data_IF_910590459938
#
_entry.id   IF_910590459938
#
_cell.length_a   1.000
_cell.length_b   1.000
_cell.length_c   1.000
_cell.angle_alpha   90.00
_cell.angle_beta   90.00
_cell.angle_gamma   90.00
#
_symmetry.space_group_name_H-M   'P 1'
#
loop_
_entity.id
_entity.type
_entity.pdbx_description
1 polymer ?
#
# COMPACT_ATOMS: atom_id res chain seq x y z
N UNK A 1 58.39 -9.47 33.91
CA UNK A 1 56.84 -10.36 33.84
C UNK A 1 55.83 -9.24 34.96
N UNK A 2 56.54 -8.93 35.60
CA UNK A 2 55.43 -8.46 36.77
C UNK A 2 54.59 -7.08 36.67
N UNK A 3 55.19 -6.48 35.46
CA UNK A 3 54.46 -4.66 35.03
C UNK A 3 53.49 -5.64 33.72
N UNK A 4 53.40 -6.33 33.15
CA UNK A 4 52.63 -6.73 31.71
C UNK A 4 51.49 -7.34 32.48
N UNK A 5 51.45 -7.74 33.54
CA UNK A 5 50.39 -8.05 34.56
C UNK A 5 49.14 -6.78 35.15
N UNK A 6 50.20 -5.83 35.38
CA UNK A 6 49.18 -4.93 36.04
C UNK A 6 48.82 -3.99 34.70
N UNK A 7 49.33 -3.58 33.99
CA UNK A 7 48.73 -3.05 32.85
C UNK A 7 47.65 -3.92 32.19
N UNK A 8 47.79 -5.27 31.95
CA UNK A 8 46.19 -5.94 31.61
C UNK A 8 45.25 -5.88 32.51
N UNK A 9 45.44 -5.77 33.42
CA UNK A 9 44.06 -6.01 34.91
C UNK A 9 43.68 -4.40 34.30
N UNK A 10 44.38 -2.85 34.70
CA UNK A 10 43.78 -1.61 34.31
C UNK A 10 42.81 -1.83 32.94
N UNK A 11 43.22 -2.52 31.78
CA UNK A 11 42.86 -2.81 30.71
C UNK A 11 41.66 -3.32 30.81
N UNK A 12 41.54 -4.12 31.12
CA UNK A 12 40.47 -4.96 31.68
C UNK A 12 39.07 -4.73 32.13
N UNK A 13 39.62 -3.54 33.55
CA UNK A 13 38.97 -2.36 34.88
C UNK A 13 38.33 -1.84 33.84
N UNK A 14 39.08 -0.72 32.93
CA UNK A 14 38.34 0.37 32.19
C UNK A 14 37.46 -0.03 31.14
N UNK A 15 37.53 -1.47 30.06
CA UNK A 15 37.02 -1.79 29.27
C UNK A 15 35.74 -2.40 29.64
N UNK A 16 35.36 -2.88 31.45
CA UNK A 16 33.96 -3.05 32.05
C UNK A 16 33.49 -2.39 32.77
N UNK A 17 33.92 -1.33 33.11
CA UNK A 17 33.22 0.49 33.50
C UNK A 17 32.75 0.91 32.75
N UNK A 18 33.62 1.09 31.06
CA UNK A 18 32.92 1.43 29.96
C UNK A 18 31.73 1.14 29.48
N UNK A 19 31.03 -0.05 29.81
CA UNK A 19 29.87 -0.84 29.17
C UNK A 19 28.56 -0.65 30.34
N UNK A 20 28.87 0.24 31.32
CA UNK A 20 27.37 0.34 32.16
C UNK A 20 27.11 1.72 31.78
N UNK A 21 27.33 2.66 31.15
CA UNK A 21 26.99 4.32 31.27
C UNK A 21 25.91 4.30 29.52
N UNK A 22 25.49 3.24 29.37
CA UNK A 22 24.07 3.68 28.31
C UNK A 22 23.19 2.71 28.49
N UNK A 23 22.38 2.47 29.44
CA UNK A 23 21.36 2.15 29.74
C UNK A 23 20.14 3.20 28.93
N UNK A 24 20.40 2.86 27.61
CA UNK A 24 19.37 3.09 26.45
C UNK A 24 18.05 1.92 26.64
N UNK A 25 17.31 2.61 27.68
CA UNK A 25 16.35 1.94 27.32
C UNK A 25 15.31 1.90 25.90
N UNK A 26 15.93 0.88 25.37
CA UNK A 26 14.95 0.56 24.16
C UNK A 26 13.77 0.59 24.71
N UNK A 27 12.64 0.31 25.03
CA UNK A 27 11.33 0.18 25.12
C UNK A 27 10.84 -0.58 23.60
N UNK A 28 11.59 -1.79 23.69
CA UNK A 28 11.38 -2.66 22.15
C UNK A 28 9.58 -3.14 22.11
N UNK A 29 9.48 -3.15 23.35
CA UNK A 29 8.14 -4.22 23.49
C UNK A 29 6.90 -3.65 23.90
N UNK A 30 6.44 -2.35 23.69
CA UNK A 30 4.92 -2.26 23.31
C UNK A 30 4.18 -2.68 22.26
N UNK A 31 3.51 -4.06 22.93
CA UNK A 31 2.71 -4.38 21.89
C UNK A 31 2.29 -2.84 21.17
N UNK A 32 1.59 -3.15 19.68
CA UNK A 32 1.05 -1.74 19.48
C UNK A 32 -0.48 -2.26 19.57
N UNK A 33 -0.76 -1.03 20.85
CA UNK A 33 -2.00 -1.08 21.36
C UNK A 33 -3.38 -0.43 19.91
N UNK A 34 -4.44 -1.20 20.50
CA UNK A 34 -5.60 -0.42 18.95
C UNK A 34 -5.63 0.42 18.99
N UNK A 35 -6.12 1.30 17.83
CA UNK A 35 -5.66 2.83 17.12
C UNK A 35 -7.10 3.56 18.16
N UNK A 36 -6.19 4.61 18.35
CA UNK A 36 -6.94 6.06 18.87
C UNK A 36 -7.15 6.95 17.93
N UNK A 37 -7.92 7.55 18.49
CA UNK A 37 -8.62 8.48 17.48
C UNK A 37 -8.17 9.57 17.92
N UNK A 38 -7.31 10.84 17.13
CA UNK A 38 -6.20 12.06 17.11
C UNK A 38 -6.82 13.01 16.07
N UNK A 39 -7.39 14.41 16.95
CA UNK A 39 -8.00 15.15 16.52
C UNK A 39 -6.55 16.06 15.63
N UNK A 40 -6.38 16.65 14.13
CA UNK A 40 -6.09 17.23 13.79
C UNK A 40 -5.70 18.47 13.46
N UNK A 41 -6.98 18.98 13.34
CA UNK A 41 -7.33 19.97 13.50
C UNK A 41 -9.23 20.39 13.58
N UNK A 42 -9.53 21.63 13.28
CA UNK A 42 -11.09 22.25 13.24
C UNK A 42 -11.70 22.34 14.39
N UNK A 43 -12.65 22.48 14.21
CA UNK A 43 -13.88 22.68 15.39
C UNK A 43 -15.30 21.84 15.07
N UNK A 44 -16.00 21.79 15.81
CA UNK A 44 -17.37 21.38 15.47
C UNK A 44 -18.03 19.62 16.33
N UNK A 45 -19.14 19.64 16.33
CA UNK A 45 -19.46 18.35 16.37
C UNK A 45 -19.11 17.28 15.61
N UNK A 46 -19.21 17.28 14.00
CA UNK A 46 -19.12 16.82 12.96
C UNK A 46 -17.71 16.09 13.17
N UNK A 47 -17.32 14.69 12.37
CA UNK A 47 -16.15 14.60 12.21
C UNK A 47 -15.51 14.41 10.82
N UNK A 48 -14.89 14.68 9.91
CA UNK A 48 -14.22 13.87 8.63
C UNK A 48 -12.85 13.08 9.23
N UNK A 49 -12.86 12.03 8.66
CA UNK A 49 -12.33 11.28 8.96
C UNK A 49 -11.08 10.89 7.82
N UNK A 50 -9.64 11.14 7.98
CA UNK A 50 -9.01 11.58 7.48
C UNK A 50 -8.09 9.79 7.46
N UNK A 51 -7.96 8.96 6.58
CA UNK A 51 -7.48 7.43 6.76
C UNK A 51 -6.03 7.25 5.42
N UNK A 52 -4.80 7.09 6.03
CA UNK A 52 -3.71 6.85 5.56
C UNK A 52 -3.61 6.20 5.13
N UNK A 53 -3.53 6.00 3.41
CA UNK A 53 -2.87 4.49 3.00
C UNK A 53 -1.84 4.71 1.81
N UNK A 54 -0.42 4.00 2.52
CA UNK A 54 0.64 4.26 1.50
C UNK A 54 1.54 2.86 1.80
N UNK A 55 2.17 2.90 0.74
CA UNK A 55 3.09 1.92 0.10
C UNK A 55 2.50 0.68 -0.10
N UNK A 56 3.34 -0.15 -0.39
CA UNK A 56 3.17 -1.15 -1.67
C UNK A 56 1.69 -2.22 -1.21
N UNK A 57 0.76 -2.40 -1.65
CA UNK A 57 -0.78 -2.89 -1.47
C UNK A 57 -0.03 -4.77 -1.03
N UNK A 58 -0.36 -5.27 -0.06
CA UNK A 58 -0.16 -6.38 0.40
C UNK A 58 -0.75 -6.87 1.58
N UNK A 59 -1.04 -8.35 1.92
CA UNK A 59 -1.90 -9.14 3.04
C UNK A 59 -0.54 -9.55 3.76
N UNK A 60 0.63 -9.46 3.48
CA UNK A 60 1.85 -9.99 3.98
C UNK A 60 2.04 -9.09 5.63
N UNK A 61 2.19 -9.73 6.33
CA UNK A 61 2.67 -8.89 7.90
C UNK A 61 4.23 -8.16 7.33
N UNK A 62 4.13 -7.20 8.03
CA UNK A 62 5.18 -6.66 8.00
C UNK A 62 6.25 -6.84 8.65
N UNK A 63 7.64 -7.75 8.25
CA UNK A 63 8.36 -8.35 8.78
C UNK A 63 9.61 -7.20 9.62
N UNK A 64 9.92 -7.89 11.22
CA UNK A 64 10.06 -6.69 11.91
C UNK A 64 10.54 -8.25 13.39
N UNK A 65 11.15 -6.96 14.36
CA UNK A 65 11.33 -7.61 15.68
C UNK A 65 10.42 -7.08 16.31
N UNK A 66 9.42 -5.98 16.13
CA UNK A 66 8.17 -5.97 16.87
C UNK A 66 6.75 -6.57 15.34
N UNK A 67 5.65 -7.28 15.62
CA UNK A 67 5.34 -8.07 14.50
C UNK A 67 4.00 -6.26 14.60
N UNK A 68 4.40 -6.40 12.90
CA UNK A 68 3.14 -4.96 12.53
C UNK A 68 2.00 -5.58 12.43
N UNK A 69 0.40 -5.45 12.06
CA UNK A 69 -0.39 -5.53 11.59
C UNK A 69 -0.65 -5.18 10.03
N UNK A 70 -0.73 -6.33 9.26
CA UNK A 70 -0.34 -6.08 8.22
C UNK A 70 -1.52 -4.86 7.46
N UNK A 71 -1.86 -4.28 6.67
CA UNK A 71 -2.35 -3.34 5.77
C UNK A 71 -3.67 -3.29 5.71
N UNK A 72 -4.14 -4.54 5.74
CA UNK A 72 -5.45 -5.05 5.24
C UNK A 72 -6.15 -4.90 6.69
N UNK A 73 -5.83 -5.75 7.84
CA UNK A 73 -6.23 -5.69 9.04
C UNK A 73 -5.88 -4.08 9.61
N UNK A 74 -5.41 -3.04 9.42
CA UNK A 74 -5.10 -1.90 9.94
C UNK A 74 -6.35 -1.32 9.37
N UNK A 75 -6.34 -1.04 8.12
CA UNK A 75 -7.93 -0.68 7.17
C UNK A 75 -8.74 -1.01 8.08
N UNK A 76 -9.27 -2.05 7.98
CA UNK A 76 -10.38 -2.64 7.99
C UNK A 76 -10.88 -2.79 9.86
N UNK A 77 -9.56 -2.56 10.99
CA UNK A 77 -9.97 -2.12 12.36
C UNK A 77 -10.43 -0.37 11.76
N UNK A 78 -9.65 0.49 11.07
CA UNK A 78 -10.12 1.58 10.89
C UNK A 78 -11.62 1.86 10.63
N UNK A 79 -11.63 1.26 9.54
CA UNK A 79 -12.98 1.06 9.07
C UNK A 79 -14.15 0.59 9.68
N UNK A 80 -13.55 -0.50 10.75
CA UNK A 80 -14.60 -1.15 12.04
C UNK A 80 -14.88 -0.05 12.62
N UNK A 81 -13.82 0.62 13.61
CA UNK A 81 -14.36 2.29 14.56
C UNK A 81 -15.04 3.19 14.16
N UNK A 82 -14.49 3.68 12.76
CA UNK A 82 -15.78 4.52 11.86
C UNK A 82 -16.89 4.31 11.66
N UNK A 83 -17.11 3.11 11.51
CA UNK A 83 -18.66 2.63 11.28
C UNK A 83 -19.28 2.66 12.56
N UNK A 84 -19.00 2.68 13.98
CA UNK A 84 -19.59 2.87 15.53
C UNK A 84 -19.40 4.29 15.46
N UNK A 85 -19.12 5.16 15.01
CA UNK A 85 -18.65 6.71 15.23
C UNK A 85 -19.82 7.21 14.72
N UNK A 86 -20.95 7.36 15.44
CA UNK A 86 -22.20 8.55 14.86
C UNK A 86 -21.53 9.83 14.09
N UNK A 87 -20.68 10.52 14.84
CA UNK A 87 -20.21 11.80 14.42
C UNK A 87 -18.84 11.61 13.67
N UNK A 88 -18.70 10.52 12.92
CA UNK A 88 -17.98 10.51 11.45
C UNK A 88 -19.12 10.58 10.45
N UNK A 89 -19.53 11.96 9.43
CA UNK A 89 -19.59 12.19 8.41
C UNK A 89 -19.57 12.48 7.27
N UNK A 90 -18.23 12.53 7.17
CA UNK A 90 -17.62 12.00 5.93
C UNK A 90 -15.94 11.47 6.32
N UNK A 91 -15.45 10.36 5.24
CA UNK A 91 -13.99 10.60 4.99
C UNK A 91 -13.36 10.83 3.73
N UNK A 92 -12.01 10.95 4.08
CA UNK A 92 -10.97 11.57 3.26
C UNK A 92 -10.15 9.90 2.72
N UNK A 93 -10.11 9.23 2.20
CA UNK A 93 -8.63 8.55 2.21
C UNK A 93 -7.64 9.29 1.17
N UNK A 94 -6.32 9.31 2.31
CA UNK A 94 -4.90 9.57 1.43
C UNK A 94 -4.39 8.80 1.07
N UNK A 95 -4.47 8.75 -0.54
CA UNK A 95 -3.63 7.38 -1.37
C UNK A 95 -2.19 7.70 -1.82
N UNK A 96 -1.13 7.11 -1.41
CA UNK A 96 0.25 7.20 -1.98
C UNK A 96 0.48 6.11 -1.86
N UNK A 97 0.18 5.03 -3.28
CA UNK A 97 0.85 3.38 -3.12
C UNK A 97 0.82 3.73 -4.85
N UNK A 98 1.87 2.88 -5.31
CA UNK A 98 2.06 2.24 -6.62
C UNK A 98 1.11 1.05 -7.05
N UNK A 99 0.37 0.73 -6.02
CA UNK A 99 -0.47 -0.81 -6.53
C UNK A 99 0.03 -1.76 -5.30
N UNK A 100 -0.02 -2.99 -5.76
CA UNK A 100 0.43 -3.99 -5.44
C UNK A 100 -0.34 -5.67 -5.64
N UNK A 101 -0.72 -6.14 -5.12
CA UNK A 101 -1.44 -7.95 -4.89
C UNK A 101 -2.70 -7.93 -5.49
N UNK A 102 -3.21 -8.31 -6.59
CA UNK A 102 -4.29 -8.35 -7.22
C UNK A 102 -5.85 -8.02 -6.09
N UNK A 103 -5.34 -9.56 -5.49
CA UNK A 103 -6.08 -9.84 -4.20
C UNK A 103 -6.46 -8.88 -3.43
N UNK A 104 -5.08 -7.94 -2.68
CA UNK A 104 -5.40 -7.23 -1.16
C UNK A 104 -5.64 -5.84 -2.03
N UNK A 105 -5.84 -5.56 -3.49
CA UNK A 105 -6.16 -4.41 -3.76
C UNK A 105 -8.20 -4.42 -4.12
N UNK A 106 -8.21 -5.60 -4.64
CA UNK A 106 -9.91 -6.19 -3.98
C UNK A 106 -10.67 -5.97 -3.05
N UNK A 107 -10.13 -6.26 -1.89
CA UNK A 107 -10.44 -6.36 -0.19
C UNK A 107 -10.50 -5.24 -0.16
N UNK A 108 -9.52 -4.42 0.04
CA UNK A 108 -9.60 -2.87 0.22
C UNK A 108 -10.36 -2.01 -0.16
N UNK A 109 -10.54 -2.19 -1.86
CA UNK A 109 -11.69 -1.61 -2.43
C UNK A 109 -12.91 -1.99 -2.13
N UNK A 110 -13.14 -3.32 -1.80
CA UNK A 110 -14.63 -3.73 -1.16
C UNK A 110 -14.83 -3.37 0.04
N UNK A 111 -14.31 -3.86 0.73
CA UNK A 111 -14.16 -2.88 2.44
C UNK A 111 -14.61 -1.54 2.21
N UNK A 112 -13.97 -0.99 1.59
CA UNK A 112 -14.43 0.89 1.87
C UNK A 112 -15.30 0.91 1.07
N UNK A 113 -15.97 0.08 -0.27
CA UNK A 113 -17.46 0.46 -0.77
C UNK A 113 -18.29 -0.09 0.16
N UNK A 114 -18.20 -1.11 0.70
CA UNK A 114 -19.27 -1.38 1.84
C UNK A 114 -19.31 -0.65 3.05
N UNK A 115 -17.94 -0.01 3.52
CA UNK A 115 -18.43 0.99 4.28
C UNK A 115 -18.89 2.11 3.88
N UNK A 116 -18.55 2.57 2.72
CA UNK A 116 -19.14 3.56 2.15
C UNK A 116 -21.10 3.74 2.05
N UNK A 117 -21.37 2.27 1.65
CA UNK A 117 -23.03 1.85 1.42
C UNK A 117 -23.72 1.68 2.72
N UNK A 118 -22.98 1.28 3.62
CA UNK A 118 -23.71 0.44 4.86
C UNK A 118 -23.79 1.88 5.42
N UNK A 119 -22.48 2.81 5.80
CA UNK A 119 -22.46 4.06 6.57
C UNK A 119 -23.33 5.27 5.82
N UNK A 120 -23.30 5.22 4.37
CA UNK A 120 -24.25 6.44 3.58
C UNK A 120 -23.91 7.50 4.22
N UNK A 121 -22.27 7.90 3.63
CA UNK A 121 -21.63 8.83 4.00
C UNK A 121 -20.69 9.16 2.63
N UNK A 122 -20.45 10.57 2.70
CA UNK A 122 -19.17 10.93 1.62
C UNK A 122 -18.07 10.24 1.59
N UNK A 123 -17.21 9.24 0.88
CA UNK A 123 -15.84 9.41 0.89
C UNK A 123 -15.42 9.62 -0.32
N UNK A 124 -14.72 10.79 -0.04
CA UNK A 124 -12.98 11.53 -0.87
C UNK A 124 -11.49 10.74 -1.08
N UNK A 125 -11.71 10.53 -2.50
CA UNK A 125 -10.38 9.94 -2.06
C UNK A 125 -9.02 11.17 -2.45
N UNK A 126 -8.00 11.79 -1.90
CA UNK A 126 -6.95 12.04 -2.54
C UNK A 126 -5.59 11.62 -2.58
N UNK A 127 -5.13 11.87 -3.79
CA UNK A 127 -3.80 11.20 -4.15
C UNK A 127 -2.86 11.69 -4.39
N UNK A 128 -1.83 11.52 -3.57
CA UNK A 128 -0.69 12.06 -3.52
C UNK A 128 0.81 11.90 -4.25
N UNK A 129 1.90 11.47 -3.93
CA UNK A 129 2.99 11.59 -4.73
C UNK A 129 2.80 10.31 -5.79
N UNK A 130 1.65 9.32 -6.00
CA UNK A 130 1.73 8.13 -6.41
C UNK A 130 0.26 7.65 -5.95
N UNK A 131 -0.81 7.52 -7.19
CA UNK A 131 -2.08 6.43 -6.99
C UNK A 131 -2.10 5.88 -7.86
N UNK A 132 -1.87 4.45 -8.50
CA UNK A 132 -1.64 4.03 -9.30
C UNK A 132 -1.89 3.07 -9.26
N UNK A 133 -2.42 2.02 -10.45
CA UNK A 133 -2.56 0.79 -10.44
C UNK A 133 -3.81 0.12 -9.41
N UNK A 134 -2.70 -0.62 -8.19
CA UNK A 134 -3.89 -0.71 -7.38
C UNK A 134 -4.22 0.03 -6.54
N UNK A 135 -4.06 1.10 -6.18
CA UNK A 135 -3.94 2.41 -5.31
C UNK A 135 -4.84 3.70 -6.33
N UNK A 136 -5.05 3.15 -7.82
CA UNK A 136 -6.13 3.84 -8.41
C UNK A 136 -7.27 2.97 -8.25
N UNK A 137 -7.08 1.28 -8.47
CA UNK A 137 -8.21 0.51 -8.13
C UNK A 137 -8.84 1.13 -6.67
N UNK A 138 -8.52 1.08 -5.60
CA UNK A 138 -9.06 1.80 -4.40
C UNK A 138 -9.99 2.53 -4.68
N UNK A 139 -9.40 3.84 -4.72
CA UNK A 139 -10.13 5.24 -5.51
C UNK A 139 -11.26 4.57 -5.95
N UNK A 140 -11.29 4.16 -6.51
CA UNK A 140 -12.50 3.66 -7.32
C UNK A 140 -14.40 3.68 -6.68
N UNK A 141 -13.90 2.78 -4.79
CA UNK A 141 -14.64 2.96 -4.13
C UNK A 141 -15.26 4.23 -3.74
N UNK A 142 -14.55 5.91 -4.01
CA UNK A 142 -14.74 6.91 -3.29
C UNK A 142 -15.77 7.58 -4.35
N UNK A 143 -16.76 8.83 -3.41
CA UNK A 143 -17.62 9.18 -4.48
C UNK A 143 -17.03 10.48 -5.17
N UNK A 144 -16.13 10.89 -5.14
CA UNK A 144 -14.94 11.78 -5.90
C UNK A 144 -13.38 11.60 -5.77
N UNK A 145 -12.86 12.31 -6.96
CA UNK A 145 -11.17 11.88 -6.73
C UNK A 145 -10.19 13.05 -7.05
N UNK A 146 -9.51 13.35 -5.70
CA UNK A 146 -9.24 15.02 -6.34
C UNK A 146 -7.52 14.49 -6.17
N UNK A 147 -6.73 14.89 -7.13
CA UNK A 147 -5.29 14.27 -7.41
C UNK A 147 -4.73 15.67 -7.26
N UNK A 148 -3.27 15.24 -6.35
CA UNK A 148 -1.91 16.18 -6.58
C UNK A 148 -2.19 16.91 -7.87
N UNK A 149 -1.71 18.03 -7.85
CA UNK A 149 -1.00 18.72 -9.05
C UNK A 149 0.14 18.18 -9.42
N UNK A 150 1.24 17.22 -8.79
CA UNK A 150 1.92 16.49 -9.24
C UNK A 150 2.07 15.02 -9.10
N UNK A 151 0.62 14.28 -8.80
CA UNK A 151 0.34 13.38 -8.74
C UNK A 151 0.50 12.36 -10.11
N UNK A 152 0.90 11.21 -9.85
CA UNK A 152 1.62 10.26 -11.26
C UNK A 152 0.21 9.28 -10.32
N UNK A 153 -0.75 8.59 -11.58
CA UNK A 153 -1.81 7.61 -11.37
C UNK A 153 -2.01 6.87 -12.82
N UNK A 154 -3.09 6.18 -12.81
CA UNK A 154 -3.45 5.37 -13.71
C UNK A 154 -2.54 4.03 -13.77
N UNK A 155 -1.77 3.36 -14.22
CA UNK A 155 -1.34 2.10 -14.45
C UNK A 155 -2.76 1.00 -14.75
N UNK A 156 -3.60 1.17 -15.09
CA UNK A 156 -4.20 0.40 -15.15
C UNK A 156 -4.19 -0.58 -16.12
N UNK A 157 -3.96 -2.27 -15.10
CA UNK A 157 -3.41 -3.36 -15.88
C UNK A 157 -2.73 -4.35 -14.89
N UNK A 158 -2.90 -5.48 -15.22
CA UNK A 158 -2.10 -6.47 -14.41
C UNK A 158 -0.33 -7.23 -15.05
N UNK A 159 0.13 -7.01 -13.82
CA UNK A 159 1.49 -7.79 -14.30
C UNK A 159 1.93 -9.23 -13.41
N UNK A 160 2.24 -9.93 -14.18
CA UNK A 160 2.71 -11.16 -13.76
C UNK A 160 4.21 -11.41 -13.66
N UNK A 161 5.41 -10.87 -12.95
CA UNK A 161 6.94 -11.20 -12.91
C UNK A 161 6.96 -12.50 -13.20
N UNK A 162 7.66 -13.07 -13.77
CA UNK A 162 8.72 -13.97 -13.51
C UNK A 162 10.16 -14.25 -13.66
N UNK A 163 11.26 -14.70 -13.52
CA UNK A 163 12.59 -15.30 -13.37
C UNK A 163 12.91 -16.19 -13.74
N UNK A 164 13.98 -16.07 -15.02
CA UNK A 164 14.36 -17.59 -15.42
C UNK A 164 15.87 -17.58 -15.26
N UNK A 165 16.26 -18.31 -14.06
CA UNK A 165 17.86 -18.55 -14.04
C UNK A 165 18.58 -19.57 -14.63
N UNK A 166 17.82 -20.67 -15.23
CA UNK A 166 18.06 -21.43 -15.56
C UNK A 166 19.52 -21.26 -16.39
N UNK A 167 20.36 -20.64 -17.33
CA UNK A 167 21.35 -20.09 -17.61
C UNK A 167 22.30 -20.04 -16.77
N UNK A 168 22.03 -19.00 -15.65
CA UNK A 168 22.93 -18.96 -14.56
C UNK A 168 23.33 -20.36 -13.93
N UNK A 169 22.29 -20.92 -13.70
CA UNK A 169 22.39 -22.24 -12.91
C UNK A 169 23.31 -23.61 -13.48
N UNK A 170 23.13 -23.44 -14.93
CA UNK A 170 24.07 -24.11 -15.57
C UNK A 170 25.82 -23.61 -16.05
N UNK A 171 25.56 -22.09 -16.01
CA UNK A 171 26.90 -21.79 -15.87
C UNK A 171 27.83 -22.17 -14.18
N UNK A 172 27.32 -22.06 -13.45
CA UNK A 172 27.92 -22.49 -12.39
C UNK A 172 27.78 -23.67 -12.01
N UNK A 173 27.77 -24.75 -13.00
CA UNK A 173 27.52 -26.24 -12.83
C UNK A 173 26.29 -27.02 -11.74
N UNK A 174 25.79 -26.33 -11.55
CA UNK A 174 23.91 -26.73 -10.68
C UNK A 174 23.42 -26.85 -11.98
N UNK A 175 22.51 -27.92 -11.65
CA UNK A 175 21.44 -28.72 -11.98
C UNK A 175 19.92 -28.76 -11.36
N UNK A 176 18.96 -27.79 -11.82
CA UNK A 176 17.72 -27.75 -10.74
C UNK A 176 16.68 -29.11 -11.48
N UNK A 177 15.99 -29.58 -11.01
CA UNK A 177 15.04 -30.72 -11.90
C UNK A 177 13.86 -30.41 -10.75
N UNK A 178 12.53 -31.05 -10.97
CA UNK A 178 11.26 -31.04 -9.81
C UNK A 178 11.21 -32.41 -10.52
N UNK A 179 10.36 -32.97 -9.23
CA UNK A 179 9.71 -34.06 -9.74
C UNK A 179 8.11 -34.20 -9.15
N UNK A 180 7.41 -34.28 -10.51
CA UNK A 180 5.97 -33.79 -10.27
C UNK A 180 5.25 -34.53 -10.14
N UNK A 181 3.90 -34.66 -9.57
CA UNK A 181 2.43 -35.09 -9.82
C UNK A 181 1.79 -34.82 -11.42
N UNK A 182 2.44 -34.17 -11.63
CA UNK A 182 0.96 -33.77 -13.31
C UNK A 182 2.77 -32.84 -14.24
N UNK A 183 2.06 -32.52 -15.55
CA UNK A 183 3.46 -31.65 -16.30
C UNK A 183 3.18 -30.23 -15.86
N UNK A 184 2.24 -30.00 -15.55
CA UNK A 184 1.58 -28.53 -15.05
C UNK A 184 2.17 -28.14 -13.56
N UNK A 185 2.41 -28.89 -12.86
CA UNK A 185 2.56 -28.80 -11.06
C UNK A 185 3.85 -27.63 -10.62
N UNK A 186 4.83 -27.41 -11.63
CA UNK A 186 6.20 -27.08 -11.56
C UNK A 186 5.69 -25.17 -12.37
N UNK A 187 4.60 -25.36 -13.22
CA UNK A 187 4.65 -24.08 -13.84
C UNK A 187 4.85 -22.93 -13.69
N UNK A 188 5.29 -21.86 -14.08
CA UNK A 188 6.01 -20.59 -13.09
C UNK A 188 7.42 -21.00 -12.95
N UNK A 189 8.14 -22.22 -12.87
CA UNK A 189 9.42 -22.78 -12.04
C UNK A 189 10.66 -21.61 -12.60
N UNK A 190 11.50 -20.94 -12.03
CA UNK A 190 12.74 -19.68 -12.30
C UNK A 190 13.53 -20.98 -12.62
N UNK A 191 13.71 -22.40 -12.84
CA UNK A 191 14.46 -23.16 -13.43
C UNK A 191 14.25 -23.90 -14.63
N UNK A 192 13.37 -23.41 -14.93
CA UNK A 192 13.29 -23.74 -16.62
C UNK A 192 12.49 -22.95 -17.54
N UNK A 193 13.21 -23.55 -18.44
CA UNK A 193 11.89 -22.18 -19.65
C UNK A 193 10.31 -22.42 -19.75
N UNK A 194 9.62 -21.94 -19.15
CA UNK A 194 8.65 -21.18 -19.51
C UNK A 194 7.90 -21.77 -21.04
N UNK A 195 6.60 -23.07 -21.04
CA UNK A 195 6.23 -23.47 -22.40
C UNK A 195 5.71 -22.19 -22.72
N UNK A 196 5.06 -22.11 -24.13
CA UNK A 196 4.53 -21.60 -24.81
C UNK A 196 2.72 -21.71 -24.19
N UNK A 197 2.37 -23.23 -24.22
CA UNK A 197 0.92 -23.53 -23.63
C UNK A 197 1.05 -23.05 -21.96
N UNK A 198 1.96 -23.05 -20.72
CA UNK A 198 2.31 -22.46 -19.71
C UNK A 198 1.84 -20.95 -19.83
N UNK A 199 2.42 -19.96 -20.38
CA UNK A 199 2.50 -18.59 -20.62
C UNK A 199 0.88 -18.19 -21.20
N UNK A 200 0.40 -19.03 -21.80
CA UNK A 200 -1.56 -19.09 -22.48
C UNK A 200 -1.62 -18.58 -21.57
N UNK A 201 -1.66 -20.24 -20.56
CA UNK A 201 -2.51 -20.46 -19.40
C UNK A 201 -2.13 -19.38 -18.37
N UNK A 202 -1.11 -18.85 -17.73
CA UNK A 202 -1.32 -17.61 -16.93
C UNK A 202 -1.57 -16.07 -17.95
N UNK A 203 -1.50 -15.63 -18.93
CA UNK A 203 -2.58 -14.90 -19.88
C UNK A 203 -3.69 -14.86 -19.51
N UNK A 204 -4.44 -15.94 -19.14
CA UNK A 204 -6.19 -16.40 -19.22
C UNK A 204 -6.21 -15.69 -17.94
N UNK A 205 -5.42 -16.27 -16.99
CA UNK A 205 -5.39 -15.37 -16.12
C UNK A 205 -5.41 -13.85 -15.82
N UNK A 206 -4.38 -13.73 -16.02
CA UNK A 206 -4.08 -12.04 -16.25
C UNK A 206 -4.86 -11.49 -17.47
N UNK A 207 -5.54 -11.74 -17.79
CA UNK A 207 -6.87 -11.12 -18.77
C UNK A 207 -8.20 -10.98 -18.15
N UNK A 208 -8.11 -11.93 -16.92
CA UNK A 208 -9.43 -12.25 -16.24
C UNK A 208 -9.45 -11.42 -15.20
N UNK A 209 -7.98 -11.20 -14.64
CA UNK A 209 -7.41 -10.03 -13.97
C UNK A 209 -8.01 -8.51 -14.00
N UNK A 210 -8.03 -8.29 -15.78
CA UNK A 210 -7.79 -7.02 -16.31
C UNK A 210 -8.98 -6.79 -16.57
N UNK A 211 -9.74 -7.70 -17.17
CA UNK A 211 -11.64 -7.47 -16.61
C UNK A 211 -12.17 -7.33 -15.33
N UNK A 212 -11.58 -7.63 -14.50
CA UNK A 212 -11.71 -7.18 -13.24
C UNK A 212 -11.78 -5.89 -12.86
N UNK A 213 -10.86 -5.31 -13.06
CA UNK A 213 -10.09 -3.72 -13.17
C UNK A 213 -10.90 -3.06 -13.78
N UNK A 214 -11.20 -3.33 -15.12
CA UNK A 214 -11.76 -2.63 -16.05
C UNK A 214 -13.63 -2.64 -15.49
N UNK A 215 -14.32 -3.69 -15.07
CA UNK A 215 -15.47 -3.69 -14.74
C UNK A 215 -15.05 -2.43 -13.29
N UNK A 216 -14.58 -2.37 -12.43
CA UNK A 216 -14.43 -1.22 -11.00
C UNK A 216 -14.03 -0.03 -11.77
N UNK A 217 -13.26 0.48 -12.97
CA UNK A 217 -13.02 1.25 -13.29
C UNK A 217 -14.42 2.03 -13.93
N UNK A 218 -15.19 1.47 -14.69
CA UNK A 218 -16.63 1.17 -15.35
C UNK A 218 -17.36 1.79 -14.12
N UNK A 219 -17.46 1.01 -12.53
CA UNK A 219 -18.41 1.38 -11.69
C UNK A 219 -18.37 2.78 -11.22
N UNK A 220 -17.22 2.95 -11.00
CA UNK A 220 -15.71 4.55 -10.50
C UNK A 220 -16.23 5.73 -11.17
N UNK A 221 -16.08 4.87 -12.53
CA UNK A 221 -16.04 6.66 -14.03
C UNK A 221 -17.87 5.99 -14.85
N UNK A 222 -18.81 6.22 -13.98
CA UNK A 222 -19.92 5.61 -14.94
C UNK A 222 -20.28 6.45 -16.18
N UNK A 223 -19.50 7.82 -16.56
CA UNK A 223 -19.32 8.82 -17.57
C UNK A 223 -18.34 8.25 -18.61
N UNK A 224 -17.48 7.72 -18.49
CA UNK A 224 -16.83 7.09 -19.13
C UNK A 224 -17.34 5.65 -20.13
N UNK A 225 -17.43 5.54 -21.31
CA UNK A 225 -17.77 4.67 -22.21
C UNK A 225 -16.81 3.32 -21.86
N UNK A 226 -17.06 2.00 -21.98
CA UNK A 226 -16.16 0.88 -21.98
C UNK A 226 -15.17 1.04 -22.88
N UNK A 227 -15.72 1.35 -24.15
CA UNK A 227 -14.69 1.65 -25.35
C UNK A 227 -13.52 2.59 -24.89
N UNK A 228 -13.75 3.67 -23.73
CA UNK A 228 -13.03 4.64 -23.54
C UNK A 228 -12.27 4.53 -22.36
N UNK A 229 -12.78 3.65 -21.80
CA UNK A 229 -11.72 2.78 -20.32
C UNK A 229 -10.95 2.34 -20.88
N UNK A 230 -10.92 1.24 -22.04
CA UNK A 230 -10.30 0.14 -22.61
C UNK A 230 -9.18 0.70 -23.29
N UNK A 231 -9.50 2.17 -23.78
CA UNK A 231 -8.11 2.82 -24.58
C UNK A 231 -7.53 3.36 -23.41
N UNK A 232 -8.06 3.72 -21.90
CA UNK A 232 -7.06 5.17 -21.11
C UNK A 232 -6.05 3.48 -20.15
N UNK A 233 -6.40 2.60 -20.40
CA UNK A 233 -6.15 1.41 -19.41
C UNK A 233 -5.30 0.03 -20.06
N UNK A 234 -4.09 1.02 -20.74
CA UNK A 234 -3.27 -0.04 -21.98
C UNK A 234 -2.32 -0.15 -20.80
N UNK A 235 -2.05 0.40 -19.52
CA UNK A 235 -1.41 0.09 -18.63
C UNK A 235 -0.22 1.47 -18.69
N UNK A 236 -0.27 2.83 -19.04
CA UNK A 236 0.51 3.74 -19.21
C UNK A 236 0.09 4.19 -17.78
N UNK A 237 1.02 5.66 -17.27
CA UNK A 237 0.68 6.29 -16.44
C UNK A 237 0.31 7.51 -16.56
N UNK A 238 -0.59 8.47 -16.07
CA UNK A 238 -0.91 9.86 -16.01
C UNK A 238 -0.51 10.71 -14.94
N UNK A 239 -0.18 12.09 -15.67
CA UNK A 239 0.03 12.71 -14.84
C UNK A 239 -1.01 13.56 -13.79
N UNK A 240 -1.52 14.39 -12.89
CA UNK A 240 -2.94 14.34 -12.50
C UNK A 240 -3.70 15.48 -13.54
N UNK A 241 -2.97 16.19 -14.35
CA UNK A 241 -3.95 16.80 -15.56
C UNK A 241 -4.34 16.24 -16.52
N UNK A 242 -3.61 15.22 -16.83
CA UNK A 242 -3.90 14.17 -17.82
C UNK A 242 -4.79 12.99 -17.44
N UNK A 243 -4.91 12.76 -15.93
CA UNK A 243 -5.65 12.02 -15.87
C UNK A 243 -7.01 12.92 -15.71
N UNK A 244 -7.35 14.19 -15.25
CA UNK A 244 -9.04 15.08 -15.33
C UNK A 244 -9.20 15.10 -16.75
N UNK A 245 -8.34 15.76 -17.66
CA UNK A 245 -8.45 15.40 -19.16
C UNK A 245 -9.15 14.43 -19.80
N UNK A 246 -8.81 13.40 -19.34
CA UNK A 246 -9.23 11.90 -19.52
C UNK A 246 -10.58 11.43 -18.56
N UNK A 247 -11.10 12.33 -18.25
CA UNK A 247 -12.26 11.63 -16.96
C UNK A 247 -11.25 10.60 -16.11
N UNK A 248 -10.14 10.61 -16.16
CA UNK A 248 -10.11 9.55 -14.54
C UNK A 248 -10.00 9.61 -13.40
N UNK A 249 -10.43 11.14 -13.13
CA UNK A 249 -10.35 11.63 -11.67
C UNK A 249 -10.95 12.73 -12.10
N UNK A 250 -11.35 13.77 -10.88
CA UNK A 250 -12.74 14.58 -10.65
C UNK A 250 -12.29 15.75 -10.59
N UNK A 251 -11.06 15.94 -10.11
CA UNK A 251 -10.67 17.18 -10.10
C UNK A 251 -9.26 17.24 -9.27
N UNK A 252 -8.25 18.57 -9.69
CA UNK A 252 -6.72 18.51 -9.37
C UNK A 252 -7.18 19.77 -7.87
N UNK A 253 -6.40 19.00 -6.86
CA UNK A 253 -6.41 19.74 -5.94
C UNK A 253 -5.56 19.61 -4.69
N UNK A 254 -5.48 19.48 -3.69
CA UNK A 254 -4.41 19.80 -2.19
C UNK A 254 -5.22 18.94 -1.36
N UNK A 255 -4.74 18.27 -0.16
CA UNK A 255 -4.80 17.59 0.85
C UNK A 255 -6.22 18.47 1.44
N UNK A 256 -6.11 19.55 1.71
CA UNK A 256 -6.93 20.46 1.78
C UNK A 256 -8.40 20.65 1.28
N UNK A 257 -7.93 20.56 -0.07
CA UNK A 257 -9.41 20.55 -0.87
C UNK A 257 -10.54 19.60 -0.64
N UNK A 258 -9.15 18.31 -0.72
CA UNK A 258 -10.42 17.57 0.08
C UNK A 258 -10.88 17.59 0.84
N UNK A 259 -10.46 17.57 2.36
CA UNK A 259 -11.12 17.97 3.49
C UNK A 259 -12.17 18.92 2.91
N UNK A 260 -12.09 19.91 2.52
CA UNK A 260 -13.93 21.11 2.27
C UNK A 260 -14.59 20.24 1.53
N UNK A 261 -14.17 19.51 0.86
CA UNK A 261 -15.28 19.09 -0.51
C UNK A 261 -15.85 17.48 0.43
N UNK A 262 -15.34 17.19 1.42
CA UNK A 262 -16.03 16.20 2.11
C UNK A 262 -17.01 16.96 3.09
N UNK A 263 -16.49 18.14 4.01
CA UNK A 263 -17.38 18.78 4.52
C UNK A 263 -18.35 19.35 4.14
N UNK A 264 -18.49 19.86 2.59
CA UNK A 264 -19.42 20.42 1.97
C UNK A 264 -20.16 18.83 1.49
N UNK A 265 -19.40 17.79 1.03
CA UNK A 265 -21.01 16.52 0.76
C UNK A 265 -21.26 16.21 1.51
N UNK A 266 -20.87 16.31 3.07
CA UNK A 266 -21.28 16.24 4.41
C UNK A 266 -22.72 17.42 4.70
N UNK A 267 -22.53 18.09 4.26
CA UNK A 267 -23.37 19.29 4.89
C UNK A 267 -23.46 20.24 5.88
N UNK A 268 -21.58 19.94 6.18
CA UNK A 268 -20.87 20.21 7.49
C UNK A 268 -20.39 21.76 6.70
N UNK A 269 -20.71 22.80 7.74
CA UNK A 269 -20.36 24.00 7.84
C UNK A 269 -18.98 23.81 8.19
N UNK A 270 -18.39 23.20 9.93
CA UNK A 270 -17.48 23.04 10.79
C UNK A 270 -17.44 21.60 10.38
N UNK A 271 -16.34 20.86 11.22
CA UNK A 271 -15.85 19.90 11.43
C UNK A 271 -14.73 19.45 11.84
N UNK A 272 -14.33 18.83 12.71
CA UNK A 272 -12.80 18.26 13.93
C UNK A 272 -12.42 17.39 12.20
N UNK A 273 -11.18 17.72 12.14
CA UNK A 273 -10.31 16.74 11.42
C UNK A 273 -9.79 15.60 12.15
N UNK A 274 -10.01 14.04 12.24
CA UNK A 274 -9.73 13.25 12.48
C UNK A 274 -9.01 12.15 11.79
N UNK A 275 -7.63 11.71 12.57
CA UNK A 275 -7.54 10.48 12.00
C UNK A 275 -7.14 9.25 13.21
N UNK A 276 -7.18 8.02 13.08
CA UNK A 276 -6.86 6.77 13.57
C UNK A 276 -4.98 6.93 13.79
N UNK A 277 -4.78 6.27 14.94
CA UNK A 277 -3.33 5.86 14.99
C UNK A 277 -3.01 5.40 16.39
N UNK A 278 -1.34 4.91 16.34
CA UNK A 278 -1.20 3.46 17.55
C UNK A 278 -0.22 4.47 18.26
N UNK A 279 -0.55 4.52 19.58
CA UNK A 279 0.79 5.41 20.64
C UNK A 279 2.16 5.21 20.10
N UNK A 280 2.51 6.62 20.17
CA UNK A 280 4.05 6.93 19.77
C UNK A 280 4.19 7.01 17.81
N UNK A 281 3.14 7.30 17.17
CA UNK A 281 2.87 7.48 16.47
C UNK A 281 2.98 9.51 16.30
N UNK A 282 3.91 9.81 15.20
CA UNK A 282 3.79 11.44 15.11
C UNK A 282 2.56 11.58 14.53
N UNK A 283 1.71 12.08 14.57
CA UNK A 283 0.17 12.98 14.16
C UNK A 283 -0.10 14.27 14.88
N UNK A 284 0.64 15.33 14.21
CA UNK A 284 0.22 16.80 14.62
C UNK A 284 -0.17 17.39 13.34
N UNK A 285 -0.56 16.88 12.35
CA UNK A 285 -0.96 17.61 11.23
C UNK A 285 -1.38 16.66 10.22
N UNK A 286 -2.45 17.20 9.02
CA UNK A 286 -2.96 16.47 8.20
C UNK A 286 -1.72 15.50 7.09
N UNK A 287 -0.70 15.72 7.08
CA UNK A 287 0.85 15.81 6.41
C UNK A 287 1.55 14.37 7.29
N UNK A 288 1.05 14.16 8.76
CA UNK A 288 2.08 13.38 9.87
C UNK A 288 2.40 12.12 9.39
N UNK A 289 1.79 11.28 8.67
CA UNK A 289 1.82 9.93 8.39
C UNK A 289 2.49 9.60 7.18
N UNK A 290 2.17 10.79 6.22
CA UNK A 290 2.88 10.22 4.52
C UNK A 290 4.40 10.07 4.83
N UNK A 291 5.86 9.77 5.93
CA UNK A 291 6.68 9.85 6.53
C UNK A 291 6.55 8.69 7.35
N UNK A 292 5.69 8.10 8.35
CA UNK A 292 5.94 7.48 9.17
C UNK A 292 6.20 6.28 9.31
N UNK A 293 6.02 5.47 8.55
CA UNK A 293 6.41 3.93 7.95
C UNK A 293 7.91 4.50 7.03
N UNK A 294 8.94 3.83 7.76
CA UNK A 294 10.41 4.17 7.14
C UNK A 294 10.49 3.28 5.21
N UNK A 295 9.44 3.89 4.99
CA UNK A 295 8.94 3.68 3.52
C UNK A 295 9.06 4.42 2.59
N UNK A 296 10.02 5.09 2.85
CA UNK A 296 10.34 6.48 1.57
C UNK A 296 10.87 5.35 0.29
N UNK A 297 10.83 6.26 -0.62
CA UNK A 297 12.10 5.41 -1.86
C UNK A 297 12.75 4.36 -1.84
N UNK A 298 12.80 4.20 -0.56
CA UNK A 298 13.92 3.10 -0.21
C UNK A 298 12.93 1.53 -0.42
N UNK A 299 11.78 1.62 -0.16
CA UNK A 299 10.73 0.24 -0.01
C UNK A 299 10.82 0.15 -1.69
N UNK A 300 10.50 0.95 -2.56
CA UNK A 300 10.35 1.01 -3.74
C UNK A 300 11.93 0.22 -4.10
N UNK A 301 13.12 1.00 -3.42
CA UNK A 301 14.44 -0.04 -3.96
C UNK A 301 14.75 -1.21 -3.21
N UNK A 302 13.61 -1.52 -2.06
CA UNK A 302 13.22 -3.31 -1.86
C UNK A 302 13.00 -3.80 -1.94
N UNK A 303 12.04 -3.48 -3.21
CA UNK A 303 11.96 -4.46 -3.84
C UNK A 303 12.61 -5.69 -4.16
N UNK A 304 12.60 -6.32 -3.11
CA UNK A 304 13.47 -7.16 -2.75
C UNK A 304 13.05 -8.67 -4.34
N UNK A 305 13.59 -8.16 -4.67
CA UNK A 305 14.07 -8.91 -5.83
C UNK A 305 14.36 -10.90 -5.77
N UNK A 306 15.09 -11.02 -4.15
CA UNK A 306 15.07 -11.98 -3.52
C UNK A 306 14.16 -12.64 -3.31
N UNK A 307 12.94 -11.60 -2.47
CA UNK A 307 11.81 -12.27 -1.64
C UNK A 307 11.37 -12.46 -2.93
N UNK A 308 11.56 -12.54 -3.97
CA UNK A 308 10.29 -13.37 -5.10
C UNK A 308 10.76 -14.50 -5.49
N UNK A 309 12.31 -14.40 -5.51
CA UNK A 309 12.84 -15.81 -5.34
C UNK A 309 12.59 -16.75 -4.38
N UNK A 310 13.16 -16.05 -3.07
CA UNK A 310 12.93 -17.20 -1.80
C UNK A 310 10.99 -17.21 -1.51
N UNK A 311 10.04 -16.29 -2.21
CA UNK A 311 8.60 -16.82 -2.10
C UNK A 311 8.35 -17.85 -3.03
N UNK A 312 9.03 -18.36 -4.54
CA UNK A 312 9.20 -19.03 -5.07
C UNK A 312 7.79 -19.54 -6.20
N UNK A 313 6.83 -18.75 -5.47
CA UNK A 313 5.59 -18.24 -6.34
C UNK A 313 5.36 -17.10 -7.14
N UNK A 314 4.66 -16.88 -8.68
CA UNK A 314 4.41 -16.28 -9.45
C UNK A 314 3.61 -15.33 -8.61
N UNK A 315 2.93 -14.38 -8.19
CA UNK A 315 2.58 -13.36 -8.38
C UNK A 315 2.09 -12.11 -9.09
N UNK A 316 0.65 -12.31 -9.40
CA UNK A 316 -0.44 -11.42 -10.17
C UNK A 316 -0.83 -10.09 -9.30
N UNK A 317 -0.37 -9.14 -10.09
CA UNK A 317 0.50 -7.72 -8.86
C UNK A 317 -0.69 -6.44 -9.93
N UNK A 318 -1.29 -5.88 -9.64
CA UNK A 318 -1.95 -4.33 -9.97
C UNK A 318 -0.68 -3.16 -9.13
N UNK A 319 0.28 -3.61 -9.94
CA UNK A 319 1.66 -2.65 -9.48
C UNK A 319 2.18 -1.87 -10.60
N UNK A 320 2.46 -0.75 -10.55
CA UNK A 320 3.25 0.04 -11.26
C UNK A 320 4.71 0.35 -10.73
N UNK A 321 5.61 -0.31 -11.79
CA UNK A 321 7.33 -0.20 -11.81
C UNK A 321 7.72 0.53 -12.42
N UNK A 322 8.21 1.98 -12.11
CA UNK A 322 9.08 2.61 -12.53
C UNK A 322 10.02 2.42 -13.33
#
# INVERSE_FOLDING_TARGET
MRNVCSVLRVLCVVSLTGLQASCITINLLEPSGPVQEVQLSGTGEGKVLLLDFSGMISSQDKDGLIPQPNMLATFKEELTRASKDEKVKAVVVRINSPGGTVTASDILYHELREFKVKKKIPVIASMMDVAASGGYYLAMASDAILVHPSTVTGSIGVIMLTVNAKGLLEKVGVEASAITSSPRKDMGSPFRTMTPEERAIFQGVIDSFYQRFLSVVQAGRPNLSAEQIKKLADGRIYSGEQAKAAGLVDDIGYLDDALELAKKKAGLAEARIVTYGRRGEYQNNIYSRLFATGTGFASMANFDLLSMVRGGTPQFMYLWMP
#
